data_IF_024144961219
#
_entry.id   IF_024144961219
#
_cell.length_a   1.000
_cell.length_b   1.000
_cell.length_c   1.000
_cell.angle_alpha   90.00
_cell.angle_beta   90.00
_cell.angle_gamma   90.00
#
_symmetry.space_group_name_H-M   'P 1'
#
loop_
_entity.id
_entity.type
_entity.pdbx_description
1 polymer ?
#
# COMPACT_ATOMS: atom_id res chain seq x y z
N UNK A 1 26.90 -19.85 35.27
CA UNK A 1 25.95 -20.87 36.21
C UNK A 1 24.37 -20.30 36.14
N UNK A 2 23.60 -21.58 36.61
CA UNK A 2 22.84 -21.40 35.63
C UNK A 2 21.26 -21.49 35.84
N UNK A 3 20.49 -21.73 35.00
CA UNK A 3 19.11 -21.76 35.23
C UNK A 3 18.17 -21.84 33.61
N UNK A 4 18.58 -23.35 33.99
CA UNK A 4 18.00 -24.09 32.63
C UNK A 4 16.32 -24.24 33.09
N UNK A 5 15.16 -24.17 32.39
CA UNK A 5 14.18 -24.61 32.52
C UNK A 5 13.90 -24.75 31.19
N UNK A 6 13.30 -26.19 30.72
CA UNK A 6 12.74 -26.85 29.67
C UNK A 6 11.13 -27.28 29.92
N UNK A 7 10.22 -26.59 29.59
CA UNK A 7 8.66 -26.83 29.69
C UNK A 7 8.44 -27.41 28.31
N UNK A 8 8.38 -28.91 28.45
CA UNK A 8 7.98 -29.83 27.62
C UNK A 8 6.64 -30.07 27.23
N UNK A 9 5.90 -29.66 26.84
CA UNK A 9 4.85 -29.95 26.42
C UNK A 9 4.70 -32.10 25.66
N UNK A 10 3.97 -32.78 26.61
CA UNK A 10 3.76 -33.91 26.16
C UNK A 10 2.67 -34.37 24.80
N UNK A 11 3.23 -34.46 24.02
CA UNK A 11 2.49 -35.52 22.67
C UNK A 11 1.55 -36.36 23.25
N UNK A 12 0.77 -36.86 23.19
CA UNK A 12 0.00 -37.98 23.70
C UNK A 12 -0.67 -38.42 22.06
N UNK A 13 0.03 -39.07 21.37
CA UNK A 13 -0.16 -40.46 20.57
C UNK A 13 -1.16 -41.97 20.97
N UNK A 14 -1.60 -42.52 20.47
CA UNK A 14 -2.17 -43.56 20.24
C UNK A 14 -3.49 -43.83 21.60
N UNK A 15 -4.00 -44.59 20.51
CA UNK A 15 -5.87 -45.60 21.29
C UNK A 15 -6.05 -46.30 19.60
N UNK A 16 -5.95 -46.93 18.92
CA UNK A 16 -6.55 -48.12 18.49
C UNK A 16 -6.88 -48.68 18.80
N UNK A 17 -8.09 -49.16 18.98
CA UNK A 17 -9.05 -50.44 19.23
C UNK A 17 -9.65 -51.01 18.16
N UNK A 18 -9.18 -51.77 17.27
CA UNK A 18 -10.08 -53.50 16.58
C UNK A 18 -10.36 -54.11 17.83
N UNK A 19 -12.10 -54.16 17.93
CA UNK A 19 -12.31 -55.48 18.54
C UNK A 19 -13.30 -55.51 17.67
N UNK A 20 -13.37 -56.83 16.82
CA UNK A 20 -14.43 -57.55 15.90
C UNK A 20 -15.13 -58.96 17.34
N UNK A 21 -16.16 -58.85 17.25
CA UNK A 21 -16.51 -60.08 18.01
C UNK A 21 -16.65 -61.22 17.30
N UNK A 22 -16.71 -62.41 17.30
CA UNK A 22 -17.24 -63.48 16.93
C UNK A 22 -18.53 -64.21 16.87
N UNK A 23 -18.80 -64.87 16.63
CA UNK A 23 -19.81 -65.10 16.04
C UNK A 23 -20.44 -66.82 16.91
N UNK A 24 -21.24 -66.43 17.55
CA UNK A 24 -21.85 -68.35 17.59
C UNK A 24 -23.24 -68.25 18.06
N UNK A 25 -24.08 -68.91 16.96
CA UNK A 25 -25.41 -69.74 17.14
C UNK A 25 -26.38 -70.21 18.12
N UNK A 26 -27.70 -69.85 17.75
CA UNK A 26 -28.37 -70.89 18.31
C UNK A 26 -29.88 -70.42 17.93
N UNK A 27 -30.73 -71.66 17.17
CA UNK A 27 -31.68 -71.65 16.44
C UNK A 27 -33.03 -72.03 17.17
N UNK A 28 -34.34 -71.50 16.74
CA UNK A 28 -35.39 -72.25 16.71
C UNK A 28 -36.39 -71.28 17.47
N UNK A 29 -37.37 -70.66 17.04
CA UNK A 29 -38.61 -70.71 17.23
C UNK A 29 -39.54 -70.25 16.43
N UNK A 30 -39.86 -71.04 15.10
CA UNK A 30 -41.08 -70.97 14.86
C UNK A 30 -42.17 -70.31 14.78
N UNK A 31 -42.88 -69.49 13.77
CA UNK A 31 -44.53 -69.03 13.02
C UNK A 31 -45.19 -68.77 14.20
N UNK A 32 -45.87 -67.30 14.11
CA UNK A 32 -47.37 -67.35 13.91
C UNK A 32 -46.96 -65.89 13.36
N UNK A 33 -48.41 -65.73 12.08
CA UNK A 33 -48.41 -64.46 10.99
C UNK A 33 -49.67 -63.65 12.02
N UNK A 34 -48.96 -62.35 12.00
CA UNK A 34 -50.19 -61.30 12.28
C UNK A 34 -49.96 -60.43 10.91
N UNK A 35 -51.17 -60.40 9.95
CA UNK A 35 -51.30 -59.20 9.04
C UNK A 35 -51.84 -58.25 9.76
N UNK A 36 -50.68 -57.28 9.73
CA UNK A 36 -50.71 -55.77 10.46
C UNK A 36 -49.80 -54.96 10.26
N UNK A 37 -49.10 -55.12 9.71
CA UNK A 37 -47.32 -54.18 9.07
C UNK A 37 -47.17 -53.47 8.01
N UNK A 38 -48.36 -52.70 7.25
CA UNK A 38 -47.91 -52.36 6.10
C UNK A 38 -48.00 -50.52 6.53
N UNK A 39 -49.13 -49.96 7.24
CA UNK A 39 -49.03 -49.20 7.90
C UNK A 39 -48.06 -47.92 8.79
N UNK A 40 -47.52 -49.11 9.69
CA UNK A 40 -46.33 -48.67 10.51
C UNK A 40 -44.68 -48.75 9.82
N UNK A 41 -45.04 -49.52 9.37
CA UNK A 41 -43.29 -49.15 8.38
C UNK A 41 -43.58 -47.97 7.27
N UNK A 42 -44.71 -47.45 7.13
CA UNK A 42 -45.07 -46.62 5.75
C UNK A 42 -45.05 -44.93 6.49
N UNK A 43 -45.48 -45.06 8.03
CA UNK A 43 -44.84 -43.98 8.83
C UNK A 43 -43.87 -43.72 9.22
N UNK A 44 -43.17 -44.88 9.00
CA UNK A 44 -41.45 -44.97 9.69
C UNK A 44 -40.88 -44.76 8.65
N UNK A 45 -41.12 -44.84 7.56
CA UNK A 45 -40.44 -44.36 5.97
C UNK A 45 -40.74 -42.82 5.51
N UNK A 46 -41.90 -42.83 6.42
CA UNK A 46 -42.00 -41.06 5.85
C UNK A 46 -41.48 -39.79 6.87
N UNK A 47 -41.27 -40.19 8.03
CA UNK A 47 -40.32 -39.65 9.30
C UNK A 47 -39.05 -39.36 9.36
N UNK A 48 -38.70 -40.73 8.89
CA UNK A 48 -37.40 -40.72 7.94
C UNK A 48 -36.95 -40.05 7.07
N UNK A 49 -37.88 -40.05 6.14
CA UNK A 49 -37.66 -38.91 4.74
C UNK A 49 -37.72 -37.74 5.26
N UNK A 50 -38.34 -37.12 5.82
CA UNK A 50 -38.85 -36.03 6.42
C UNK A 50 -37.56 -35.66 7.31
N UNK A 51 -37.30 -36.11 8.00
CA UNK A 51 -35.84 -36.27 9.07
C UNK A 51 -34.70 -36.01 8.25
N UNK A 52 -34.86 -36.64 6.79
CA UNK A 52 -33.26 -36.30 5.92
C UNK A 52 -33.28 -35.19 5.21
N UNK A 53 -34.50 -34.97 4.55
CA UNK A 53 -34.82 -33.64 4.05
C UNK A 53 -34.74 -32.83 5.14
N UNK A 54 -34.81 -32.29 6.60
CA UNK A 54 -35.08 -31.72 7.45
C UNK A 54 -33.09 -31.22 7.36
N UNK A 55 -32.34 -32.50 7.33
CA UNK A 55 -30.58 -32.76 7.86
C UNK A 55 -30.40 -32.38 6.16
N UNK A 56 -30.46 -32.60 5.31
CA UNK A 56 -29.75 -31.78 4.02
C UNK A 56 -29.94 -29.96 4.09
N UNK A 57 -31.28 -29.59 4.55
CA UNK A 57 -31.44 -28.05 4.24
C UNK A 57 -30.45 -27.63 5.42
N UNK A 58 -30.12 -27.91 6.33
CA UNK A 58 -29.23 -27.69 7.56
C UNK A 58 -28.00 -27.98 7.09
N UNK A 59 -27.63 -29.16 6.54
CA UNK A 59 -26.06 -28.79 5.69
C UNK A 59 -26.20 -27.79 4.67
N UNK A 60 -26.74 -27.68 3.98
CA UNK A 60 -27.39 -26.74 2.84
C UNK A 60 -26.79 -25.67 3.70
N UNK A 61 -27.72 -25.12 4.58
CA UNK A 61 -27.87 -24.02 5.03
C UNK A 61 -26.44 -23.49 5.74
N UNK A 62 -25.61 -24.56 6.63
CA UNK A 62 -24.14 -24.46 7.07
C UNK A 62 -23.48 -24.63 5.79
N UNK A 63 -23.10 -25.23 4.89
CA UNK A 63 -22.28 -24.80 3.31
C UNK A 63 -22.74 -23.77 2.77
N UNK A 64 -23.52 -22.56 2.99
CA UNK A 64 -23.64 -21.77 2.12
C UNK A 64 -23.30 -20.64 3.44
N UNK A 65 -23.28 -20.89 4.68
CA UNK A 65 -22.46 -19.80 5.48
C UNK A 65 -21.20 -20.07 6.03
N UNK A 66 -20.89 -21.63 5.55
CA UNK A 66 -19.41 -21.51 5.09
C UNK A 66 -18.68 -21.06 4.49
N UNK A 67 -19.63 -20.83 3.43
CA UNK A 67 -19.04 -20.45 2.17
C UNK A 67 -18.53 -19.04 2.00
N UNK A 68 -19.88 -18.48 2.95
CA UNK A 68 -19.87 -16.71 3.08
C UNK A 68 -18.97 -16.35 4.22
N UNK A 69 -18.81 -17.60 5.06
CA UNK A 69 -17.72 -16.74 5.93
C UNK A 69 -15.77 -17.04 5.42
N UNK A 70 -15.73 -18.16 4.65
CA UNK A 70 -14.80 -17.96 4.15
C UNK A 70 -14.36 -17.28 2.72
N UNK A 71 -15.81 -16.38 1.98
CA UNK A 71 -15.25 -15.40 1.22
C UNK A 71 -15.13 -14.07 2.26
N UNK A 72 -15.80 -13.89 3.34
CA UNK A 72 -15.32 -12.74 3.95
C UNK A 72 -13.82 -12.77 4.78
N UNK A 73 -13.54 -13.80 5.47
CA UNK A 73 -12.25 -14.73 5.86
C UNK A 73 -10.93 -13.98 4.34
N UNK A 74 -11.34 -14.34 3.16
CA UNK A 74 -10.17 -14.25 2.17
C UNK A 74 -10.38 -12.29 1.94
N UNK A 75 -11.61 -11.71 1.93
CA UNK A 75 -12.04 -10.27 1.92
C UNK A 75 -10.64 -9.81 2.94
N UNK A 76 -10.96 -10.14 4.01
CA UNK A 76 -10.06 -9.80 5.50
C UNK A 76 -8.85 -9.79 4.93
N UNK A 77 -8.19 -11.18 4.59
CA UNK A 77 -7.06 -11.51 4.22
C UNK A 77 -6.29 -10.52 3.20
N UNK A 78 -7.23 -10.49 2.18
CA UNK A 78 -6.78 -9.27 1.23
C UNK A 78 -6.57 -7.91 2.21
N UNK A 79 -7.61 -7.56 2.25
CA UNK A 79 -7.64 -6.10 3.24
C UNK A 79 -6.47 -5.75 4.05
N UNK A 80 -6.28 -6.86 5.28
CA UNK A 80 -5.03 -6.87 6.40
C UNK A 80 -3.96 -6.84 5.48
N UNK A 81 -3.73 -7.60 4.01
CA UNK A 81 -2.09 -7.17 3.66
C UNK A 81 -2.15 -5.73 2.88
N UNK A 82 -3.32 -5.83 2.45
CA UNK A 82 -3.17 -3.82 1.65
C UNK A 82 -2.93 -2.98 2.69
N UNK A 83 -3.40 -3.00 3.96
CA UNK A 83 -3.17 -2.32 5.28
C UNK A 83 -1.68 -2.39 6.21
N UNK A 84 -1.29 -3.94 5.36
CA UNK A 84 0.35 -3.54 6.11
C UNK A 84 1.06 -3.28 5.12
N UNK A 85 0.87 -3.39 4.01
CA UNK A 85 1.98 -2.83 2.97
C UNK A 85 1.84 -1.03 3.02
N UNK A 86 0.37 -1.07 3.35
CA UNK A 86 0.68 0.70 3.22
C UNK A 86 0.96 1.46 4.29
N UNK A 87 1.00 0.52 5.58
CA UNK A 87 1.74 0.93 7.02
C UNK A 87 3.54 0.48 6.85
N UNK A 88 3.29 -0.23 5.99
CA UNK A 88 5.08 -0.36 5.70
C UNK A 88 5.76 1.14 5.11
N UNK A 89 4.90 1.41 4.08
CA UNK A 89 5.33 2.70 3.17
C UNK A 89 5.13 3.43 4.23
N UNK A 90 3.93 3.82 4.68
CA UNK A 90 3.61 5.31 5.33
C UNK A 90 4.00 5.52 7.00
N UNK A 91 4.01 4.12 7.54
CA UNK A 91 4.31 4.22 9.09
C UNK A 91 5.30 5.24 9.65
N UNK A 92 6.22 5.80 8.98
CA UNK A 92 7.47 7.25 9.43
C UNK A 92 7.06 7.87 9.04
N UNK A 93 5.66 8.16 7.95
CA UNK A 93 5.24 9.87 7.47
C UNK A 93 5.28 10.24 8.42
N UNK A 94 4.33 10.12 9.57
CA UNK A 94 4.57 11.39 10.96
C UNK A 94 5.96 11.71 11.82
N UNK A 95 6.45 10.75 11.59
CA UNK A 95 7.98 11.40 12.18
C UNK A 95 8.89 12.13 11.20
N UNK A 96 8.64 11.28 9.50
CA UNK A 96 9.72 12.42 8.64
C UNK A 96 8.77 13.76 8.35
N UNK A 97 7.76 13.87 8.75
CA UNK A 97 6.99 15.40 8.44
C UNK A 97 7.45 16.34 9.80
N UNK A 98 7.60 15.67 10.84
CA UNK A 98 8.30 16.10 11.98
C UNK A 98 10.31 16.29 11.59
N UNK A 99 10.48 16.22 11.32
CA UNK A 99 11.90 16.18 10.88
C UNK A 99 12.31 16.79 9.95
N UNK A 100 11.11 17.28 8.42
CA UNK A 100 11.56 18.47 7.50
C UNK A 100 11.58 19.67 7.83
N UNK A 101 11.27 19.98 9.43
CA UNK A 101 11.38 21.79 9.33
C UNK A 101 12.78 22.08 9.86
N UNK A 102 13.77 20.75 10.51
CA UNK A 102 15.01 20.72 11.02
C UNK A 102 15.74 20.46 9.62
N UNK A 103 15.40 19.78 8.81
CA UNK A 103 16.05 19.51 7.60
C UNK A 103 16.22 21.61 6.76
N UNK A 104 14.91 22.09 6.56
CA UNK A 104 14.42 23.30 6.00
C UNK A 104 15.94 24.00 6.93
N UNK A 105 16.02 24.32 7.98
CA UNK A 105 16.73 24.83 8.94
C UNK A 105 18.02 25.03 8.77
N UNK A 106 18.67 23.85 8.37
CA UNK A 106 20.06 23.02 8.02
C UNK A 106 20.50 23.79 6.45
N UNK A 107 19.53 23.56 5.62
CA UNK A 107 19.51 24.38 4.30
C UNK A 107 19.45 25.95 4.39
N UNK A 108 18.51 26.41 5.48
CA UNK A 108 18.45 28.09 5.84
C UNK A 108 19.79 28.86 6.07
N UNK A 109 20.28 28.22 7.06
CA UNK A 109 21.46 28.06 8.00
C UNK A 109 23.04 27.98 6.99
N UNK A 110 22.67 27.25 6.45
CA UNK A 110 23.95 27.57 5.04
C UNK A 110 23.72 28.43 3.99
N UNK A 111 22.75 28.57 3.80
CA UNK A 111 22.28 29.41 2.27
C UNK A 111 22.43 31.28 3.40
N UNK A 112 22.17 31.33 4.66
CA UNK A 112 22.69 32.68 5.08
C UNK A 112 24.34 32.87 5.73
N UNK A 113 24.83 31.79 5.41
CA UNK A 113 26.41 32.19 5.62
C UNK A 113 27.07 32.94 5.05
N UNK A 114 27.72 33.83 5.60
CA UNK A 114 28.47 34.85 5.00
C UNK A 114 29.64 34.52 4.26
N UNK A 115 30.15 34.83 3.47
CA UNK A 115 31.11 34.47 2.26
C UNK A 115 32.79 33.87 3.12
N UNK A 116 32.78 34.40 4.42
CA UNK A 116 33.83 34.46 5.07
C UNK A 116 34.01 33.13 5.93
N UNK A 117 32.87 32.30 6.25
CA UNK A 117 32.75 31.21 7.06
C UNK A 117 32.84 29.67 5.82
N UNK A 118 32.25 30.30 4.44
CA UNK A 118 31.90 29.08 3.90
C UNK A 118 33.50 28.45 3.48
N UNK A 119 34.57 28.64 3.44
CA UNK A 119 35.78 27.77 3.30
C UNK A 119 36.27 27.17 4.54
N UNK A 120 35.42 27.08 5.69
CA UNK A 120 36.21 26.96 7.24
C UNK A 120 35.35 25.39 7.04
N UNK A 121 36.53 24.65 7.85
CA UNK A 121 36.26 22.94 7.78
C UNK A 121 35.08 22.45 8.71
N UNK A 122 34.71 22.76 9.50
CA UNK A 122 33.28 22.38 10.34
C UNK A 122 32.07 23.23 9.36
N UNK A 123 32.08 24.18 8.48
CA UNK A 123 31.02 24.85 7.79
C UNK A 123 30.64 23.28 6.79
N UNK A 124 32.07 22.97 5.96
CA UNK A 124 31.42 21.67 5.01
C UNK A 124 31.38 20.39 6.28
N UNK A 125 31.76 20.24 7.07
CA UNK A 125 31.22 19.79 7.74
C UNK A 125 29.87 19.04 8.18
N UNK A 126 28.96 20.24 8.46
CA UNK A 126 27.58 20.54 8.68
C UNK A 126 26.71 20.79 7.80
N UNK A 127 27.39 20.96 5.96
CA UNK A 127 27.06 20.66 4.87
C UNK A 127 26.68 19.02 4.52
N UNK A 128 27.78 18.38 5.01
CA UNK A 128 27.58 16.74 4.93
C UNK A 128 26.94 16.36 5.83
N UNK A 129 26.56 16.12 6.76
CA UNK A 129 25.44 15.90 8.07
C UNK A 129 24.16 16.28 7.21
N UNK A 130 24.02 17.71 6.83
CA UNK A 130 22.45 17.92 6.36
C UNK A 130 22.37 16.94 4.41
N UNK A 131 23.65 16.92 4.01
CA UNK A 131 23.27 15.96 3.08
C UNK A 131 23.23 14.70 3.35
N UNK A 132 24.01 13.74 4.55
CA UNK A 132 23.65 12.70 4.65
C UNK A 132 22.27 12.36 5.42
N UNK A 133 21.83 13.28 6.34
CA UNK A 133 20.05 13.47 6.08
C UNK A 133 19.23 13.25 4.58
N UNK A 134 19.68 14.03 3.97
CA UNK A 134 18.91 13.91 2.67
C UNK A 134 18.95 12.94 2.02
N UNK A 135 20.21 12.10 2.45
CA UNK A 135 20.23 10.60 1.40
C UNK A 135 19.72 9.90 1.93
N UNK A 136 19.19 9.96 3.71
CA UNK A 136 18.96 8.69 4.62
C UNK A 136 17.20 8.84 4.36
N UNK A 137 17.15 10.13 3.93
CA UNK A 137 15.47 10.57 3.85
C UNK A 137 14.88 9.56 3.08
N UNK A 138 15.55 10.52 1.57
CA UNK A 138 15.33 9.29 0.17
C UNK A 138 15.47 8.21 0.12
N UNK A 139 16.50 7.32 1.00
CA UNK A 139 16.23 6.22 0.48
C UNK A 139 15.02 5.16 1.46
N UNK A 140 14.25 6.20 2.35
CA UNK A 140 12.77 5.79 2.52
C UNK A 140 11.42 6.40 1.62
N UNK A 141 11.93 7.07 0.99
CA UNK A 141 11.16 6.80 -0.57
C UNK A 141 10.53 8.25 -0.45
N UNK A 142 11.85 9.21 0.25
CA UNK A 142 11.26 10.96 0.05
C UNK A 142 11.84 11.52 -0.91
N UNK A 143 11.10 12.33 -1.66
CA UNK A 143 11.39 12.61 -3.16
C UNK A 143 11.04 14.74 -2.97
N UNK A 144 12.27 15.18 -3.43
CA UNK A 144 11.59 16.67 -3.85
C UNK A 144 10.84 17.16 -4.54
N UNK A 145 9.76 18.06 -3.94
CA UNK A 145 9.17 18.54 -4.76
C UNK A 145 9.49 19.72 -5.98
N UNK A 146 10.20 19.35 -7.57
CA UNK A 146 10.78 20.14 -8.53
C UNK A 146 9.63 21.55 -8.80
N UNK A 147 9.83 22.40 -7.64
CA UNK A 147 8.25 23.54 -8.16
C UNK A 147 8.98 24.34 -8.98
N UNK A 148 10.38 24.83 -8.77
CA UNK A 148 10.99 25.93 -9.56
C UNK A 148 10.86 26.18 -11.60
N UNK A 149 10.17 26.91 -11.76
CA UNK A 149 9.92 27.01 -13.41
C UNK A 149 8.76 26.04 -13.61
N UNK A 150 8.23 25.57 -12.67
CA UNK A 150 7.34 24.69 -13.28
C UNK A 150 5.46 25.52 -12.94
N UNK A 151 4.33 25.21 -14.15
CA UNK A 151 3.14 25.67 -13.90
C UNK A 151 2.66 25.31 -12.16
N UNK A 152 1.79 25.88 -11.67
CA UNK A 152 1.27 25.95 -10.31
C UNK A 152 0.42 24.81 -10.37
N UNK A 153 0.25 23.59 -9.38
CA UNK A 153 0.01 22.51 -9.13
C UNK A 153 -0.69 22.78 -8.01
N UNK A 154 -2.04 22.62 -7.64
CA UNK A 154 -2.80 23.39 -6.00
C UNK A 154 -2.27 22.06 -5.60
N UNK A 155 -2.09 20.65 -5.87
CA UNK A 155 -1.68 19.16 -5.36
C UNK A 155 -0.50 19.09 -4.35
N UNK A 156 0.27 20.10 -5.15
CA UNK A 156 1.95 20.15 -5.01
C UNK A 156 2.19 21.50 -4.35
N UNK A 157 1.84 22.31 -4.77
CA UNK A 157 1.83 23.31 -4.48
C UNK A 157 1.43 24.36 -3.98
N UNK A 158 1.63 25.26 -2.80
CA UNK A 158 0.71 26.16 -1.63
C UNK A 158 1.51 27.29 -2.03
N UNK A 159 0.55 28.14 -2.90
CA UNK A 159 1.03 30.08 -3.35
C UNK A 159 1.19 30.42 -2.37
N UNK A 160 1.92 31.36 -2.02
CA UNK A 160 1.80 32.39 -0.61
C UNK A 160 1.93 33.49 -1.03
N UNK A 161 2.73 33.85 -2.21
CA UNK A 161 2.65 35.27 -2.94
C UNK A 161 2.40 34.83 -4.34
N UNK A 162 1.83 35.88 -4.75
CA UNK A 162 1.61 36.65 -6.37
C UNK A 162 2.30 37.48 -6.28
N UNK A 163 3.26 37.28 -7.57
CA UNK A 163 4.09 38.60 -7.99
C UNK A 163 3.83 38.70 -9.40
N UNK A 164 3.81 40.20 -9.53
CA UNK A 164 4.05 40.61 -11.21
C UNK A 164 5.25 40.49 -11.48
N UNK A 165 5.53 39.83 -12.84
CA UNK A 165 6.46 38.82 -13.65
C UNK A 165 6.07 39.02 -14.74
N UNK A 166 6.83 40.39 -15.61
CA UNK A 166 6.50 40.24 -16.67
C UNK A 166 7.06 38.72 -17.75
N UNK A 167 8.61 38.68 -17.32
CA UNK A 167 9.28 37.67 -17.80
C UNK A 167 8.83 36.25 -18.01
N UNK A 168 8.06 36.34 -16.98
CA UNK A 168 7.62 34.27 -17.38
C UNK A 168 5.94 34.50 -16.95
N UNK A 169 5.53 33.47 -17.91
CA UNK A 169 4.25 32.89 -17.99
C UNK A 169 3.20 33.58 -16.44
N UNK A 170 1.87 33.58 -16.75
CA UNK A 170 0.89 33.78 -15.85
C UNK A 170 0.72 32.13 -15.06
N UNK A 171 1.17 32.05 -14.01
CA UNK A 171 0.38 30.82 -13.20
C UNK A 171 1.89 30.18 -13.12
N UNK A 172 3.35 30.64 -13.08
CA UNK A 172 4.29 29.88 -13.27
C UNK A 172 5.11 29.98 -11.95
N UNK A 173 5.76 28.94 -11.42
CA UNK A 173 6.16 29.34 -10.48
C UNK A 173 7.58 30.11 -10.55
N UNK A 174 7.67 31.07 -9.96
CA UNK A 174 9.25 32.22 -9.91
C UNK A 174 10.11 31.48 -8.97
N UNK A 175 9.96 31.57 -7.98
CA UNK A 175 10.30 31.07 -6.41
C UNK A 175 9.63 29.91 -5.52
N UNK A 176 10.69 29.11 -4.95
CA UNK A 176 10.57 27.99 -3.94
C UNK A 176 10.59 28.68 -2.51
N UNK A 177 9.65 29.16 -1.71
CA UNK A 177 10.43 30.06 -0.28
C UNK A 177 10.87 28.73 0.38
N UNK A 178 9.77 27.70 0.18
CA UNK A 178 9.71 26.37 1.24
C UNK A 178 9.68 25.08 0.64
N UNK A 179 10.79 24.14 0.04
CA UNK A 179 10.78 22.69 -0.25
C UNK A 179 9.85 22.13 -0.07
N UNK A 180 8.88 21.33 -1.19
CA UNK A 180 7.82 20.54 -0.92
C UNK A 180 8.93 18.98 -1.18
N UNK A 181 7.73 18.06 -0.17
CA UNK A 181 8.25 16.51 -0.38
C UNK A 181 7.48 15.33 -0.06
N UNK A 182 7.53 15.19 -1.21
CA UNK A 182 6.24 13.88 -1.49
C UNK A 182 7.07 12.36 -0.83
N UNK A 183 6.36 11.26 -0.18
CA UNK A 183 6.65 10.21 0.63
C UNK A 183 6.16 9.24 -0.59
N UNK A 184 6.77 8.41 -1.16
CA UNK A 184 6.70 7.26 -2.22
C UNK A 184 5.80 8.12 -3.85
N UNK A 185 4.23 7.82 -3.33
CA UNK A 185 3.22 9.16 -4.28
C UNK A 185 1.86 9.48 -2.97
N UNK A 186 2.68 10.26 -1.92
CA UNK A 186 1.70 10.72 -0.90
C UNK A 186 2.72 11.86 -0.42
N UNK A 187 1.59 13.43 -0.68
CA UNK A 187 2.50 14.25 -0.54
C UNK A 187 2.40 14.90 0.77
N UNK A 188 3.70 15.02 1.63
CA UNK A 188 3.73 15.09 2.74
C UNK A 188 4.01 16.67 3.31
N UNK A 189 3.90 17.65 2.19
CA UNK A 189 4.23 18.95 2.74
C UNK A 189 4.32 19.55 1.03
N UNK A 190 3.31 20.20 0.50
CA UNK A 190 3.73 20.89 -0.23
C UNK A 190 4.95 21.83 -0.69
N UNK A 191 4.94 22.57 -1.15
CA UNK A 191 6.32 23.50 -1.85
C UNK A 191 5.47 24.65 -1.76
N UNK A 192 5.76 25.32 -0.81
CA UNK A 192 5.52 27.01 -0.49
C UNK A 192 6.66 27.63 -1.60
N UNK A 193 5.35 28.42 -2.24
CA UNK A 193 6.32 28.83 -3.77
C UNK A 193 5.65 30.67 -3.81
N UNK A 194 6.22 31.35 -4.70
CA UNK A 194 5.84 32.42 -5.11
C UNK A 194 5.75 31.86 -7.15
N UNK A 195 4.22 32.80 -6.89
CA UNK A 195 3.32 32.33 -8.86
C UNK A 195 3.73 33.78 -9.13
N UNK A 196 3.82 33.67 -10.17
CA UNK A 196 3.65 34.81 -11.53
C UNK A 196 2.13 35.08 -11.85
N UNK A 197 1.72 36.17 -11.63
CA UNK A 197 0.55 37.05 -11.91
C UNK A 197 0.40 38.29 -13.09
N UNK A 198 0.25 38.04 -14.07
CA UNK A 198 0.03 39.09 -15.13
C UNK A 198 -0.94 39.48 -15.26
N UNK A 199 -1.68 40.57 -14.85
CA UNK A 199 -2.10 41.39 -14.90
C UNK A 199 -2.02 42.67 -16.09
N UNK A 200 -2.71 41.60 -17.21
CA UNK A 200 -3.14 42.32 -18.39
C UNK A 200 -1.92 42.32 -19.65
N UNK A 201 -2.54 41.02 -20.56
CA UNK A 201 -2.40 41.38 -21.66
C UNK A 201 -1.26 40.65 -22.21
N UNK A 202 -0.98 39.39 -22.75
CA UNK A 202 -0.66 38.46 -24.13
C UNK A 202 -0.84 36.95 -23.76
N UNK A 203 -1.67 36.87 -24.96
CA UNK A 203 -2.15 35.71 -25.21
C UNK A 203 -1.23 34.92 -24.95
N UNK A 204 -0.44 33.54 -24.24
CA UNK A 204 0.05 32.54 -24.46
C UNK A 204 0.59 32.24 -26.20
N UNK A 205 1.66 32.26 -25.71
CA UNK A 205 2.71 31.40 -27.00
C UNK A 205 3.31 30.38 -26.27
N UNK A 206 2.17 29.14 -26.96
CA UNK A 206 2.49 27.80 -26.41
C UNK A 206 4.34 27.84 -27.51
N UNK A 207 5.16 27.25 -27.03
CA UNK A 207 6.29 26.80 -27.81
C UNK A 207 5.65 25.39 -28.57
N UNK A 208 5.66 25.72 -30.09
CA UNK A 208 5.30 24.85 -31.33
C UNK A 208 6.56 24.11 -31.32
N UNK A 209 6.75 23.20 -31.51
CA UNK A 209 7.17 22.33 -32.31
C UNK A 209 8.67 22.52 -32.58
N UNK A 210 9.88 21.75 -31.90
CA UNK A 210 10.94 21.22 -32.30
C UNK A 210 10.46 19.71 -32.84
N UNK A 211 9.84 19.84 -34.05
CA UNK A 211 10.22 18.15 -34.89
C UNK A 211 10.01 18.72 -36.87
N UNK A 212 10.52 18.90 -36.96
CA UNK A 212 11.06 19.25 -38.61
C UNK A 212 12.67 19.95 -38.66
N UNK A 213 13.39 19.30 -38.75
CA UNK A 213 14.61 18.77 -40.02
C UNK A 213 15.82 18.58 -40.19
N UNK A 214 16.29 17.24 -40.54
CA UNK A 214 17.49 17.38 -40.23
C UNK A 214 17.12 15.73 -41.48
N UNK A 215 17.08 16.12 -42.81
CA UNK A 215 17.48 15.51 -44.09
C UNK A 215 18.14 16.19 -45.36
N UNK A 216 19.20 16.22 -45.59
CA UNK A 216 19.83 16.41 -46.88
C UNK A 216 20.99 17.27 -46.67
N UNK A 217 21.93 16.16 -46.82
CA UNK A 217 23.21 16.94 -47.41
C UNK A 217 24.47 14.60 -47.46
N UNK A 218 23.68 14.81 -48.16
CA UNK A 218 24.57 12.97 -48.69
C UNK A 218 24.51 13.28 -50.38
N UNK A 219 24.68 13.64 -50.89
CA UNK A 219 25.44 14.08 -52.46
C UNK A 219 26.49 14.47 -52.77
N UNK A 220 27.30 14.30 -53.15
CA UNK A 220 28.55 14.58 -54.35
C UNK A 220 29.97 14.57 -53.49
N UNK A 221 30.69 13.34 -53.62
CA UNK A 221 31.80 13.40 -53.79
C UNK A 221 32.14 12.41 -54.20
N UNK A 222 31.99 11.96 -54.99
CA UNK A 222 32.44 10.59 -56.32
C UNK A 222 33.28 11.33 -57.56
N UNK A 223 34.10 12.17 -57.69
CA UNK A 223 34.98 12.08 -58.89
C UNK A 223 36.29 13.07 -58.86
N UNK A 224 37.55 11.88 -58.48
CA UNK A 224 38.38 12.34 -59.62
C UNK A 224 39.85 11.24 -58.65
#
# INVERSE_FOLDING_TARGET
>A
MPGDDKDKMPVSSDGEHQEQPTAEATADKKTEASTAQPAEEAVDLQTLQQGLEEQKELVKHHLDQWKRTAADLENYKKRVQKEREELAKFGHAALIRQLLPTLDDFERALQTLPPELDGLTWTKGVGLIAHKLRVVLEQYGLKEIKAFREPFDPMRHEAIVLENHDACPDGQVIAVLQKGYVLHDRVLRPAMVKVAKNDGGSAAKAPADASATNKQDKAEETAK
#
